data_IF_889940388393
#
_entry.id   IF_889940388393
#
_cell.length_a   1.000
_cell.length_b   1.000
_cell.length_c   1.000
_cell.angle_alpha   90.00
_cell.angle_beta   90.00
_cell.angle_gamma   90.00
#
_symmetry.space_group_name_H-M   'P 1'
#
loop_
_entity.id
_entity.type
_entity.pdbx_description
1 polymer ?
#
# COMPACT_ATOMS: atom_id res chain seq x y z
N UNK A 1 14.80 3.34 6.18
CA UNK A 1 13.96 2.49 5.11
C UNK A 1 14.06 3.97 4.32
N UNK A 2 13.28 4.92 4.62
CA UNK A 2 13.51 6.54 3.03
C UNK A 2 14.32 6.86 3.01
N UNK A 3 15.00 6.98 4.44
CA UNK A 3 16.09 8.14 4.23
C UNK A 3 17.35 7.27 3.99
N UNK A 4 17.27 6.35 3.46
CA UNK A 4 18.29 5.14 2.43
C UNK A 4 17.85 3.81 2.39
N UNK A 5 17.05 4.01 1.20
CA UNK A 5 16.62 2.83 0.27
C UNK A 5 17.47 1.78 0.15
N UNK A 6 19.08 1.99 -0.48
CA UNK A 6 19.63 0.62 -0.93
C UNK A 6 20.42 0.15 0.43
N UNK A 7 20.20 0.42 1.61
CA UNK A 7 20.56 -0.63 2.68
C UNK A 7 19.83 -2.28 2.72
N UNK A 8 18.74 -2.21 2.34
CA UNK A 8 18.24 -3.43 2.35
C UNK A 8 18.39 -4.22 1.15
N UNK A 9 18.42 -5.59 0.85
CA UNK A 9 18.39 -5.84 -0.82
C UNK A 9 17.06 -6.32 -1.14
N UNK A 10 15.67 -4.89 -0.75
CA UNK A 10 14.39 -5.34 -1.50
C UNK A 10 14.87 -4.49 -3.13
N UNK A 11 14.29 -5.08 -3.86
CA UNK A 11 14.55 -4.39 -5.32
C UNK A 11 13.18 -3.42 -5.29
N UNK A 12 11.69 -4.73 -4.99
CA UNK A 12 10.85 -4.01 -5.44
C UNK A 12 10.40 -2.60 -4.39
N UNK A 13 10.65 -2.59 -3.21
CA UNK A 13 10.69 -1.80 -2.38
C UNK A 13 11.53 -0.43 -2.49
N UNK A 14 12.60 -0.74 -2.77
CA UNK A 14 13.51 0.02 -3.21
C UNK A 14 13.07 0.84 -4.51
N UNK A 15 11.93 0.20 -5.71
CA UNK A 15 12.10 0.84 -6.61
C UNK A 15 10.83 1.36 -6.26
N UNK A 16 9.74 1.62 -5.28
CA UNK A 16 8.54 2.53 -4.80
C UNK A 16 9.31 3.44 -4.22
N UNK A 17 9.89 3.78 -3.26
CA UNK A 17 10.64 4.18 -2.38
C UNK A 17 10.94 5.45 -3.36
N UNK A 18 12.32 4.96 -4.46
CA UNK A 18 12.82 6.25 -5.02
C UNK A 18 11.60 6.42 -6.19
N UNK A 19 10.30 6.17 -6.47
CA UNK A 19 9.54 6.99 -7.28
C UNK A 19 8.78 7.72 -6.27
N UNK A 20 7.97 7.39 -4.92
CA UNK A 20 7.78 8.44 -3.83
C UNK A 20 8.35 9.91 -3.67
N UNK A 21 9.87 9.76 -3.27
CA UNK A 21 10.78 10.61 -3.43
C UNK A 21 10.78 11.72 -4.44
N UNK A 22 10.12 11.58 -5.48
CA UNK A 22 10.60 12.50 -6.84
C UNK A 22 9.32 13.39 -6.18
N UNK A 23 7.94 13.40 -5.05
CA UNK A 23 7.58 14.33 -4.83
C UNK A 23 7.69 15.09 -3.51
N UNK A 24 7.28 16.36 -3.46
CA UNK A 24 7.78 17.22 -2.20
C UNK A 24 6.33 16.81 -0.84
N UNK A 25 6.61 16.28 -0.18
CA UNK A 25 5.40 15.90 1.19
C UNK A 25 6.03 15.35 2.59
N UNK A 26 5.02 15.88 3.21
CA UNK A 26 5.59 15.26 4.71
C UNK A 26 4.79 14.19 5.05
N UNK A 27 5.77 13.47 5.78
CA UNK A 27 5.05 11.67 6.45
C UNK A 27 4.96 12.02 7.21
N UNK A 28 3.14 12.05 7.77
CA UNK A 28 2.78 12.49 8.54
C UNK A 28 1.92 10.65 9.02
N UNK A 29 2.30 10.09 10.55
CA UNK A 29 1.79 9.09 11.15
C UNK A 29 -0.06 9.28 11.36
N UNK A 30 -1.04 8.71 10.58
CA UNK A 30 -2.30 8.72 10.92
C UNK A 30 -3.05 7.80 11.54
N UNK A 31 -3.38 7.51 12.84
CA UNK A 31 -3.93 6.57 14.05
C UNK A 31 -5.36 5.71 12.73
N UNK A 32 -5.36 4.77 12.81
CA UNK A 32 -5.92 3.89 12.07
C UNK A 32 -7.30 4.21 12.16
N UNK A 33 -7.98 4.55 13.66
CA UNK A 33 -9.21 5.21 13.97
C UNK A 33 -9.43 6.41 12.94
N UNK A 34 -8.70 7.30 12.27
CA UNK A 34 -8.61 8.32 11.58
C UNK A 34 -8.42 8.00 9.73
N UNK A 35 -7.99 6.76 10.09
CA UNK A 35 -7.94 6.20 8.58
C UNK A 35 -8.69 5.36 7.87
N UNK A 36 -10.00 5.30 8.09
CA UNK A 36 -11.35 4.05 7.73
C UNK A 36 -11.33 4.52 6.14
N UNK A 37 -11.28 5.99 6.07
CA UNK A 37 -11.88 6.07 4.59
C UNK A 37 -10.97 5.32 3.25
N UNK A 38 -9.53 5.80 3.53
CA UNK A 38 -9.12 4.75 2.69
C UNK A 38 -8.65 3.16 2.98
N UNK A 39 -8.78 3.13 4.43
CA UNK A 39 -8.25 1.54 4.53
C UNK A 39 -9.69 0.53 4.46
N UNK A 40 -11.26 1.37 3.90
CA UNK A 40 -12.39 0.64 3.49
C UNK A 40 -12.28 0.89 1.99
N UNK A 41 -11.54 1.92 1.07
CA UNK A 41 -11.09 1.62 -0.12
C UNK A 41 -10.33 0.98 -0.96
N UNK A 42 -9.18 0.62 0.10
CA UNK A 42 -8.55 -0.39 -0.23
C UNK A 42 -8.71 -2.11 -0.08
N UNK A 43 -9.76 -2.15 1.11
CA UNK A 43 -10.51 -3.53 1.53
C UNK A 43 -12.36 -3.64 0.79
N UNK A 44 -12.09 -2.69 -0.40
CA UNK A 44 -13.71 -2.65 -0.58
C UNK A 44 -13.74 -3.70 -2.07
N UNK A 45 -14.66 -4.36 -1.62
CA UNK A 45 -14.77 -5.67 -2.79
C UNK A 45 -14.47 -4.90 -4.35
N UNK A 46 -14.12 -5.34 -5.47
CA UNK A 46 -14.51 -5.20 -6.86
C UNK A 46 -15.67 -5.27 -6.93
N UNK A 47 -16.55 -4.01 -7.35
CA UNK A 47 -17.81 -4.23 -8.24
C UNK A 47 -17.52 -5.10 -9.51
N UNK A 48 -18.88 -5.44 -9.47
CA UNK A 48 -18.82 -6.63 -10.92
C UNK A 48 -19.03 -6.25 -12.13
N UNK A 49 -19.20 -4.80 -12.19
CA UNK A 49 -18.96 -4.00 -13.73
C UNK A 49 -17.23 -3.86 -13.74
N UNK A 50 -16.24 -3.98 -12.31
CA UNK A 50 -14.70 -3.58 -12.16
C UNK A 50 -14.32 -4.88 -12.72
N UNK A 51 -13.62 -5.19 -13.92
CA UNK A 51 -12.99 -6.43 -14.19
C UNK A 51 -12.14 -6.97 -13.50
N UNK A 52 -11.34 -8.26 -13.39
CA UNK A 52 -10.86 -8.84 -13.16
C UNK A 52 -9.82 -9.01 -12.10
N UNK A 53 -9.09 -7.55 -12.52
CA UNK A 53 -7.83 -6.77 -12.08
C UNK A 53 -7.77 -6.10 -10.42
N UNK A 54 -8.33 -7.04 -8.99
CA UNK A 54 -8.54 -6.17 -8.02
C UNK A 54 -8.45 -7.28 -6.90
N UNK A 55 -7.95 -8.25 -7.23
CA UNK A 55 -8.23 -9.56 -5.95
C UNK A 55 -6.80 -10.12 -6.22
N UNK A 56 -5.89 -10.01 -5.78
CA UNK A 56 -4.62 -10.87 -5.60
C UNK A 56 -5.22 -11.13 -3.81
N UNK A 57 -5.57 -12.47 -3.60
CA UNK A 57 -6.56 -12.99 -2.66
C UNK A 57 -5.35 -13.34 -1.36
N UNK A 58 -5.91 -12.13 -0.25
CA UNK A 58 -5.51 -12.71 1.22
C UNK A 58 -6.56 -13.85 1.58
N UNK A 59 -5.79 -14.86 0.88
CA UNK A 59 -6.47 -16.61 1.43
C UNK A 59 -6.38 -16.39 3.05
N UNK A 60 -8.02 -16.45 3.65
CA UNK A 60 -8.21 -16.94 4.88
C UNK A 60 -7.66 -18.07 5.43
N UNK A 61 -6.49 -17.85 6.47
CA UNK A 61 -6.22 -19.62 6.81
C UNK A 61 -7.05 -20.08 7.67
N UNK A 62 -8.17 -21.04 7.67
CA UNK A 62 -9.27 -21.25 8.64
C UNK A 62 -8.31 -22.29 9.81
N UNK A 63 -8.30 -22.07 11.10
CA UNK A 63 -7.97 -23.00 11.65
C UNK A 63 -8.10 -24.47 11.74
#
# INVERSE_FOLDING_TARGET
MLNKPDLYPNTAMNQWISAILMFDFELVHVPGVKHKGPDGLSRRRIAEDEGETGSEGVEEMED
#
